data_IF_332325486342
#
_entry.id   IF_332325486342
#
_cell.length_a   1.000
_cell.length_b   1.000
_cell.length_c   1.000
_cell.angle_alpha   90.00
_cell.angle_beta   90.00
_cell.angle_gamma   90.00
#
_symmetry.space_group_name_H-M   'P 1'
#
loop_
_entity.id
_entity.type
_entity.pdbx_description
1 polymer ?
#
# COMPACT_ATOMS: atom_id res chain seq x y z
N UNK A 1 -1.89 -12.81 7.26
CA UNK A 1 -1.08 -11.52 6.94
C UNK A 1 0.04 -12.47 7.85
N UNK A 2 1.36 -12.34 6.82
CA UNK A 2 2.74 -12.63 7.36
C UNK A 2 3.04 -11.81 9.14
N UNK A 3 3.45 -12.50 9.93
CA UNK A 3 3.14 -12.03 11.35
C UNK A 3 4.92 -12.03 11.64
N UNK A 4 5.76 -12.23 10.68
CA UNK A 4 7.13 -11.91 10.45
C UNK A 4 7.44 -10.40 10.18
N UNK A 5 6.96 -9.63 9.96
CA UNK A 5 7.02 -8.08 10.07
C UNK A 5 5.65 -7.17 9.89
N UNK A 6 5.68 -6.30 10.52
CA UNK A 6 4.45 -5.40 10.73
C UNK A 6 5.46 -3.92 11.19
N UNK A 7 5.03 -3.11 10.38
CA UNK A 7 5.42 -2.11 10.75
C UNK A 7 7.04 -2.09 10.52
N UNK A 8 7.86 -1.59 11.66
CA UNK A 8 8.81 -1.53 12.35
C UNK A 8 9.48 -2.90 13.31
N UNK A 9 8.51 -3.98 13.64
CA UNK A 9 8.38 -4.68 14.49
C UNK A 9 8.63 -6.29 13.22
N UNK A 10 9.96 -6.23 13.51
CA UNK A 10 9.98 -7.51 12.43
C UNK A 10 10.98 -8.84 13.68
N UNK A 11 10.09 -10.15 13.67
CA UNK A 11 9.96 -10.72 14.35
C UNK A 11 10.53 -12.11 13.73
N UNK A 12 11.55 -12.89 13.72
CA UNK A 12 12.11 -14.30 12.41
C UNK A 12 11.21 -15.18 13.47
N UNK A 13 10.61 -15.22 14.46
CA UNK A 13 9.79 -16.22 15.14
C UNK A 13 8.53 -16.58 14.58
N UNK A 14 7.81 -15.27 14.03
CA UNK A 14 6.70 -15.23 13.64
C UNK A 14 7.02 -14.89 11.87
N UNK A 15 7.71 -15.18 10.86
CA UNK A 15 7.73 -15.24 10.16
C UNK A 15 7.08 -16.21 9.05
N UNK A 16 6.41 -15.80 7.75
CA UNK A 16 5.75 -17.04 7.38
C UNK A 16 4.28 -17.63 8.28
N UNK A 17 4.56 -17.37 9.67
CA UNK A 17 3.26 -17.43 10.41
C UNK A 17 1.81 -16.56 9.84
N UNK A 18 0.97 -17.04 9.69
CA UNK A 18 -0.57 -16.81 9.59
C UNK A 18 -1.71 -16.49 10.89
N UNK A 19 -1.41 -15.26 11.34
CA UNK A 19 -2.63 -15.31 12.52
C UNK A 19 -3.94 -16.00 12.20
N UNK A 20 -4.51 -17.04 13.03
CA UNK A 20 -5.60 -17.28 13.40
C UNK A 20 -6.84 -16.66 13.59
N UNK A 21 -7.71 -16.99 13.16
CA UNK A 21 -9.11 -16.09 13.67
C UNK A 21 -9.16 -16.39 14.84
N UNK A 22 -9.09 -17.84 15.71
CA UNK A 22 -9.34 -17.94 17.23
C UNK A 22 -7.74 -16.89 17.57
N UNK A 23 -6.76 -16.75 17.36
CA UNK A 23 -6.04 -16.02 18.10
C UNK A 23 -6.15 -14.40 18.21
N UNK A 24 -6.79 -14.00 17.10
CA UNK A 24 -7.23 -12.82 16.39
C UNK A 24 -8.52 -12.23 16.86
N UNK A 25 -9.31 -13.50 17.55
CA UNK A 25 -11.21 -12.88 18.66
C UNK A 25 -10.89 -13.80 19.86
N UNK A 26 -10.23 -14.33 19.79
CA UNK A 26 -10.21 -15.10 21.35
C UNK A 26 -10.52 -14.00 22.41
N UNK A 27 -11.32 -15.01 24.16
CA UNK A 27 -11.40 -14.18 25.03
C UNK A 27 -10.31 -14.07 25.78
N UNK A 28 -9.20 -14.51 25.64
CA UNK A 28 -7.47 -14.47 25.69
C UNK A 28 -6.72 -13.15 24.94
N UNK A 29 -6.93 -13.50 24.19
CA UNK A 29 -6.24 -12.20 23.28
C UNK A 29 -6.02 -10.81 23.99
N UNK A 30 -4.61 -10.65 23.81
CA UNK A 30 -4.30 -9.63 24.63
C UNK A 30 -4.50 -8.55 24.09
N UNK A 31 -4.39 -7.06 24.90
CA UNK A 31 -3.97 -5.84 24.55
C UNK A 31 -3.08 -5.31 24.31
N UNK A 32 -3.39 -4.42 23.19
CA UNK A 32 -1.87 -3.57 22.82
C UNK A 32 -1.35 -3.62 21.64
N UNK A 33 -0.14 -3.57 20.92
CA UNK A 33 0.62 -3.50 19.37
C UNK A 33 0.58 -4.68 19.47
N UNK A 34 -0.33 -5.45 19.09
CA UNK A 34 -0.75 -6.94 18.64
C UNK A 34 -1.92 -7.00 17.26
N UNK A 35 -1.80 -7.94 16.55
CA UNK A 35 -2.76 -8.07 15.77
C UNK A 35 -4.11 -8.79 15.96
N UNK A 36 -5.12 -8.01 15.61
CA UNK A 36 -6.35 -8.37 16.61
C UNK A 36 -7.47 -7.50 15.98
N UNK A 37 -8.65 -8.32 16.59
CA UNK A 37 -9.95 -7.45 16.09
C UNK A 37 -9.82 -6.41 17.33
N UNK A 38 -10.82 -5.45 16.97
CA UNK A 38 -11.45 -4.63 18.05
C UNK A 38 -10.51 -3.21 18.47
N UNK A 39 -10.84 -2.65 19.02
CA UNK A 39 -10.44 -1.44 19.75
C UNK A 39 -9.01 -1.73 20.95
N UNK A 40 -8.35 -1.57 20.88
CA UNK A 40 -6.84 -1.51 22.37
C UNK A 40 -5.89 -2.61 21.46
N UNK A 41 -6.37 -2.90 20.12
CA UNK A 41 -5.88 -3.74 19.32
C UNK A 41 -5.03 -3.41 18.33
N UNK A 42 -4.36 -3.49 17.39
CA UNK A 42 -3.87 -3.19 15.94
C UNK A 42 -4.79 -3.99 14.68
N UNK A 43 -6.08 -3.21 15.07
CA UNK A 43 -6.83 -4.18 13.80
C UNK A 43 -6.80 -3.30 12.13
N UNK A 44 -6.51 -1.98 12.62
CA UNK A 44 -6.67 -1.19 11.70
C UNK A 44 -5.18 -0.67 11.25
N UNK A 45 -4.42 -0.45 11.58
CA UNK A 45 -3.00 0.39 11.45
C UNK A 45 -2.57 1.27 10.01
N UNK A 46 -3.64 2.62 10.50
CA UNK A 46 -3.16 3.31 10.26
C UNK A 46 -2.09 3.81 9.94
N UNK A 47 -1.53 3.83 8.35
CA UNK A 47 0.25 4.22 7.84
C UNK A 47 0.23 5.82 7.55
N UNK A 48 -0.92 6.54 6.84
CA UNK A 48 -0.30 7.62 5.98
C UNK A 48 -1.95 8.37 6.12
N UNK A 49 -2.26 9.23 5.51
CA UNK A 49 -3.51 10.77 5.89
C UNK A 49 -3.30 11.52 5.20
N UNK A 50 -3.52 11.85 4.33
CA UNK A 50 -3.90 13.05 3.29
C UNK A 50 -5.12 13.84 2.97
N UNK A 51 -4.54 14.97 3.50
CA UNK A 51 -5.84 15.83 3.02
C UNK A 51 -6.22 15.88 1.92
N UNK A 52 -7.59 16.14 1.15
CA UNK A 52 -8.67 16.41 0.33
C UNK A 52 -9.02 18.06 0.34
N UNK A 53 -8.00 18.91 0.29
CA UNK A 53 -8.60 20.46 0.36
C UNK A 53 -10.25 20.74 -0.42
N UNK A 54 -10.33 19.51 -1.66
CA UNK A 54 -11.86 20.44 -2.52
C UNK A 54 -12.38 19.95 -2.05
N UNK A 55 -12.54 18.85 -0.77
CA UNK A 55 -13.94 18.89 -0.07
C UNK A 55 -14.33 18.74 1.24
N UNK A 56 -12.74 19.28 1.85
CA UNK A 56 -12.83 19.07 3.24
C UNK A 56 -12.76 17.77 3.46
N UNK A 57 -11.79 16.84 3.44
CA UNK A 57 -12.41 15.00 3.55
C UNK A 57 -10.55 14.52 3.77
N UNK A 58 -10.19 13.94 4.22
CA UNK A 58 -9.17 12.86 4.36
C UNK A 58 -9.39 11.51 3.35
N UNK A 59 -7.95 10.85 2.79
CA UNK A 59 -7.64 9.75 2.53
C UNK A 59 -7.03 8.86 3.07
N UNK A 60 -7.18 7.84 3.44
CA UNK A 60 -5.98 7.43 4.57
C UNK A 60 -5.61 5.76 3.73
N UNK A 61 -4.57 5.12 4.27
CA UNK A 61 -3.93 3.67 4.35
C UNK A 61 -4.09 3.18 5.02
N UNK A 62 -4.92 2.14 5.31
CA UNK A 62 -5.38 1.42 6.51
C UNK A 62 -4.73 -0.26 6.27
N UNK A 63 -3.14 -0.35 6.68
CA UNK A 63 -2.66 -1.97 6.43
C UNK A 63 -3.37 -2.78 7.02
N UNK A 64 -4.14 -2.95 7.76
CA UNK A 64 -4.41 -4.49 8.06
C UNK A 64 -5.72 -4.66 7.42
N UNK A 65 -6.46 -3.57 7.07
CA UNK A 65 -7.74 -3.70 6.01
C UNK A 65 -7.65 -3.79 4.73
N UNK A 66 -6.20 -3.49 4.11
CA UNK A 66 -5.40 -3.66 2.92
C UNK A 66 -6.57 -2.90 1.66
N UNK A 67 -6.59 -1.46 2.51
CA UNK A 67 -7.83 -0.67 2.08
C UNK A 67 -7.06 0.88 2.27
N UNK A 68 -7.43 1.34 0.98
CA UNK A 68 -7.15 2.99 0.69
C UNK A 68 -8.71 3.70 1.02
N UNK A 69 -9.06 4.12 2.18
CA UNK A 69 -10.22 4.78 2.07
C UNK A 69 -10.69 6.30 2.44
N UNK A 70 -11.31 6.99 1.92
CA UNK A 70 -11.89 8.69 1.87
C UNK A 70 -13.32 8.60 2.73
N UNK A 71 -12.24 9.67 3.74
CA UNK A 71 -13.77 9.74 5.00
C UNK A 71 -13.75 11.70 4.91
N UNK A 72 -15.26 11.70 4.94
CA UNK A 72 -15.50 13.12 4.56
C UNK A 72 -15.22 14.03 6.09
N UNK A 73 -15.31 15.40 6.63
CA UNK A 73 -15.59 16.07 7.57
C UNK A 73 -16.23 15.65 8.46
N UNK A 74 -17.36 15.18 7.98
CA UNK A 74 -18.98 14.49 8.44
C UNK A 74 -18.94 13.42 8.81
N UNK A 75 -17.70 12.72 8.98
CA UNK A 75 -16.93 11.15 9.36
C UNK A 75 -18.04 10.37 8.55
N UNK A 76 -18.10 10.50 7.40
CA UNK A 76 -18.64 9.85 6.39
C UNK A 76 -18.13 8.79 5.50
N UNK A 77 -17.81 7.50 5.53
CA UNK A 77 -17.01 6.86 4.45
C UNK A 77 -17.39 7.17 3.03
N UNK A 78 -16.69 7.69 1.79
CA UNK A 78 -17.14 8.42 1.29
C UNK A 78 -16.71 7.35 -0.12
N UNK A 79 -15.57 6.56 -0.32
CA UNK A 79 -15.21 5.39 -0.72
C UNK A 79 -14.31 4.41 -0.42
N UNK A 80 -14.03 3.32 -0.79
CA UNK A 80 -13.14 2.57 -0.40
C UNK A 80 -12.67 2.07 -1.71
N UNK A 81 -10.63 1.59 -1.75
CA UNK A 81 -10.18 0.79 -2.55
C UNK A 81 -9.50 0.18 -1.90
N UNK A 82 -10.69 -1.25 -1.94
CA UNK A 82 -10.07 -2.74 -1.31
C UNK A 82 -10.78 -3.62 -2.08
N UNK A 83 -10.37 -5.22 -1.77
CA UNK A 83 -11.04 -6.16 -2.22
C UNK A 83 -12.30 -6.06 -1.31
N UNK A 84 -13.40 -6.61 -1.75
CA UNK A 84 -14.97 -6.46 -1.34
C UNK A 84 -15.31 -7.65 -0.71
N UNK A 85 -14.52 -8.33 -0.16
CA UNK A 85 -14.62 -9.73 1.15
C UNK A 85 -14.56 -9.05 2.33
N UNK A 86 -14.95 -8.98 3.31
CA UNK A 86 -15.07 -8.80 4.71
C UNK A 86 -16.33 -7.83 5.30
N UNK A 87 -16.56 -7.03 4.15
CA UNK A 87 -17.12 -5.49 4.74
C UNK A 87 -18.59 -6.00 4.91
N UNK A 88 -19.10 -5.16 6.19
CA UNK A 88 -20.48 -4.96 6.62
C UNK A 88 -21.39 -4.17 5.38
N UNK A 89 -22.52 -4.41 5.37
CA UNK A 89 -23.70 -3.82 4.39
C UNK A 89 -23.19 -2.77 3.88
N UNK A 90 -23.17 -1.84 5.15
CA UNK A 90 -22.99 -0.07 5.28
C UNK A 90 -21.65 0.42 4.20
N UNK A 91 -20.69 -0.49 4.95
CA UNK A 91 -19.43 -0.14 4.04
C UNK A 91 -19.11 -0.84 2.65
N UNK A 92 -19.58 -2.08 2.43
CA UNK A 92 -19.72 -2.87 1.33
C UNK A 92 -20.18 -1.74 -0.15
N UNK A 93 -20.91 -0.82 0.26
CA UNK A 93 -21.74 -0.05 -0.40
C UNK A 93 -20.89 1.15 -0.92
N UNK A 94 -19.78 1.15 -0.17
CA UNK A 94 -18.34 2.07 -0.66
C UNK A 94 -17.35 2.02 -1.15
N UNK A 95 -17.48 0.67 -1.23
CA UNK A 95 -16.06 -0.54 -2.07
C UNK A 95 -16.50 0.04 -3.66
N UNK A 96 -15.29 0.71 -4.37
CA UNK A 96 -15.16 1.16 -5.45
C UNK A 96 -14.96 -0.14 -6.44
N UNK A 97 -15.97 0.29 -7.83
CA UNK A 97 -15.97 -0.79 -8.75
C UNK A 97 -14.77 -0.85 -9.60
N UNK A 98 -14.19 -1.86 -9.37
CA UNK A 98 -12.51 -2.17 -10.66
C UNK A 98 -13.28 -1.53 -11.92
N UNK A 99 -12.62 -0.94 -12.89
CA UNK A 99 -12.70 -0.61 -14.28
C UNK A 99 -11.99 -0.43 -15.30
N UNK A 100 -12.31 -1.35 -16.21
CA UNK A 100 -10.65 -1.03 -17.57
C UNK A 100 -10.62 0.23 -18.28
N UNK A 101 -9.37 0.29 -18.64
CA UNK A 101 -9.12 1.49 -19.39
C UNK A 101 -10.46 2.15 -20.53
N UNK A 102 -11.37 1.37 -21.18
CA UNK A 102 -12.81 2.00 -21.81
C UNK A 102 -13.95 2.08 -20.45
N UNK A 103 -13.31 1.89 -19.53
CA UNK A 103 -15.13 1.95 -18.22
C UNK A 103 -15.28 0.76 -18.69
N UNK A 104 -15.36 -0.46 -19.40
CA UNK A 104 -16.08 -1.42 -18.18
C UNK A 104 -15.76 -1.79 -17.24
N UNK A 105 -16.61 -2.63 -16.28
CA UNK A 105 -16.08 -3.51 -15.34
C UNK A 105 -15.35 -4.48 -15.36
N UNK A 106 -14.61 -4.20 -14.71
CA UNK A 106 -13.56 -5.81 -14.48
C UNK A 106 -14.46 -6.59 -13.07
N UNK A 107 -14.30 -7.99 -13.27
CA UNK A 107 -14.55 -9.19 -12.86
C UNK A 107 -13.44 -9.31 -11.72
N UNK A 108 -14.15 -9.37 -10.53
CA UNK A 108 -13.24 -9.90 -9.14
C UNK A 108 -14.06 -10.43 -8.32
N UNK A 109 -13.68 -11.92 -7.89
CA UNK A 109 -13.85 -12.90 -7.26
C UNK A 109 -12.90 -13.94 -6.95
N UNK A 110 -13.40 -13.75 -5.16
CA UNK A 110 -12.61 -14.20 -4.17
C UNK A 110 -10.63 -13.32 -4.32
N UNK A 111 -11.52 -12.06 -3.76
CA UNK A 111 -10.38 -10.91 -4.04
C UNK A 111 -9.22 -11.52 -5.07
N UNK A 112 -8.95 -11.73 -6.00
CA UNK A 112 -8.70 -11.76 -7.25
C UNK A 112 -9.40 -10.83 -9.07
N UNK A 113 -8.79 -9.96 -9.80
CA UNK A 113 -9.17 -9.43 -10.44
C UNK A 113 -8.91 -10.11 -11.88
N UNK A 114 -9.94 -10.16 -13.25
CA UNK A 114 -9.44 -10.22 -14.26
C UNK A 114 -8.43 -9.30 -15.15
N UNK A 115 -7.52 -9.36 -16.10
CA UNK A 115 -6.44 -9.05 -15.72
C UNK A 115 -5.60 -8.16 -15.08
N UNK A 116 -5.02 -6.63 -15.71
CA UNK A 116 -4.13 -6.36 -14.71
C UNK A 116 -4.10 -5.48 -13.37
N UNK A 117 -5.50 -4.69 -13.51
CA UNK A 117 -5.93 -4.55 -11.69
C UNK A 117 -5.99 -5.13 -10.99
N UNK A 118 -5.14 -4.93 -9.90
CA UNK A 118 -5.18 -5.80 -8.50
C UNK A 118 -5.62 -4.52 -7.37
N UNK A 119 -5.74 -5.07 -6.75
CA UNK A 119 -5.85 -4.31 -5.06
C UNK A 119 -4.44 -3.79 -4.54
N UNK A 120 -4.71 -3.28 -3.88
CA UNK A 120 -3.53 -3.15 -2.58
C UNK A 120 -3.24 -3.85 -1.58
N UNK A 121 -2.48 -4.15 -0.87
CA UNK A 121 -2.35 -5.14 0.09
C UNK A 121 -1.31 -4.83 0.94
N UNK A 122 -1.74 -4.96 2.48
CA UNK A 122 -0.91 -3.88 3.65
C UNK A 122 -0.01 -3.01 2.78
N UNK A 123 -0.89 -2.26 2.22
CA UNK A 123 -0.08 -1.10 1.69
C UNK A 123 -0.08 0.17 2.59
N UNK A 124 0.92 1.43 2.01
CA UNK A 124 1.50 2.63 2.22
C UNK A 124 1.11 3.51 1.71
N UNK A 125 1.19 5.08 2.37
CA UNK A 125 1.39 6.23 1.64
C UNK A 125 -0.03 6.46 0.58
N UNK A 126 -1.01 6.13 0.70
CA UNK A 126 -2.43 6.14 0.25
C UNK A 126 -2.39 7.88 0.13
N UNK A 127 -1.43 8.38 -1.18
CA UNK A 127 -1.63 10.36 -1.05
C UNK A 127 -2.41 10.68 -2.67
N UNK A 128 -3.54 11.73 -1.99
CA UNK A 128 -3.97 12.22 -3.30
C UNK A 128 -2.85 12.92 -4.13
N UNK A 129 -2.90 13.12 -5.76
CA UNK A 129 -2.13 14.03 -6.59
C UNK A 129 -3.01 14.64 -7.09
N UNK A 130 -2.63 15.95 -6.02
CA UNK A 130 -3.52 17.11 -6.37
C UNK A 130 -3.57 17.82 -7.79
N UNK A 131 -2.14 17.48 -8.40
CA UNK A 131 -1.81 18.33 -9.47
C UNK A 131 -2.54 17.64 -11.18
N UNK A 132 -2.93 16.05 -10.96
CA UNK A 132 -3.07 15.34 -11.70
C UNK A 132 -4.98 15.40 -11.55
N UNK A 133 -5.37 15.33 -9.99
CA UNK A 133 -7.09 15.22 -9.92
C UNK A 133 -7.70 16.57 -10.35
N UNK A 134 -8.82 16.11 -10.53
CA UNK A 134 -10.15 17.02 -11.00
C UNK A 134 -11.23 17.04 -9.87
N UNK A 135 -12.35 18.03 -10.24
CA UNK A 135 -13.75 17.96 -8.97
C UNK A 135 -13.81 16.38 -9.43
N UNK A 136 -14.39 15.32 -8.78
CA UNK A 136 -14.88 14.16 -8.77
C UNK A 136 -14.11 12.88 -9.41
N UNK A 137 -12.74 13.22 -9.83
CA UNK A 137 -12.04 12.44 -10.69
C UNK A 137 -10.59 12.73 -9.42
N UNK A 138 -10.45 11.86 -8.94
CA UNK A 138 -9.51 11.97 -7.92
C UNK A 138 -8.08 10.86 -8.20
N UNK A 139 -6.93 11.27 -8.55
CA UNK A 139 -5.88 10.44 -8.43
C UNK A 139 -5.10 10.01 -7.46
N UNK A 140 -4.76 8.81 -6.96
CA UNK A 140 -4.36 8.17 -5.51
C UNK A 140 -2.57 7.55 -6.18
N UNK A 141 -1.65 7.90 -5.60
CA UNK A 141 -0.29 7.18 -5.60
C UNK A 141 -1.03 6.02 -4.41
N UNK A 142 -0.60 4.76 -4.79
CA UNK A 142 -0.27 3.80 -3.29
C UNK A 142 1.00 3.24 -3.42
N UNK A 143 1.65 2.81 -2.68
CA UNK A 143 2.81 1.74 -2.18
C UNK A 143 2.42 0.58 -1.98
N UNK A 144 1.88 -0.34 -2.85
CA UNK A 144 1.15 -1.52 -2.48
C UNK A 144 2.40 -2.70 -2.05
N UNK A 145 2.64 -2.75 -0.77
CA UNK A 145 3.57 -3.70 -0.25
C UNK A 145 3.47 -5.32 -0.56
N UNK A 146 2.32 -5.64 -0.35
CA UNK A 146 2.23 -7.09 -1.53
C UNK A 146 2.04 -8.18 -0.40
N UNK A 147 1.91 -8.02 0.91
CA UNK A 147 1.37 -8.91 2.31
C UNK A 147 0.70 -9.52 2.18
N UNK A 148 0.18 -10.83 2.04
CA UNK A 148 -0.76 -11.09 1.74
C UNK A 148 -1.67 -11.23 1.30
N UNK A 149 -1.42 -10.61 -0.39
CA UNK A 149 -1.58 -10.25 -1.95
C UNK A 149 -3.54 -11.73 -1.93
N UNK A 150 -4.27 -11.38 -2.35
CA UNK A 150 -5.35 -12.28 -2.66
C UNK A 150 -6.01 -12.66 -1.40
N UNK A 151 -5.63 -12.01 -0.11
CA UNK A 151 -6.55 -12.43 1.18
C UNK A 151 -5.56 -14.43 0.97
N UNK A 152 -4.30 -13.95 1.00
CA UNK A 152 -3.83 -15.93 1.33
C UNK A 152 -2.26 -15.59 1.59
N UNK A 153 -1.72 -16.51 1.82
CA UNK A 153 -0.03 -16.35 1.97
C UNK A 153 0.51 -17.27 0.69
N UNK A 154 1.22 -16.84 -0.03
CA UNK A 154 1.49 -17.76 -1.59
C UNK A 154 2.01 -19.04 -0.90
N UNK A 155 2.62 -20.41 -1.70
CA UNK A 155 3.15 -21.70 -1.22
C UNK A 155 4.68 -21.20 -1.48
N UNK A 156 5.14 -19.99 -1.34
CA UNK A 156 6.46 -19.81 -1.55
C UNK A 156 6.64 -18.14 -1.67
N UNK A 157 7.48 -17.66 -0.17
CA UNK A 157 7.93 -16.55 -0.01
C UNK A 157 8.46 -15.76 -1.43
N UNK A 158 9.23 -16.61 -1.95
CA UNK A 158 9.72 -15.62 -3.46
C UNK A 158 8.50 -15.49 -4.17
N UNK A 159 7.49 -15.43 -4.54
CA UNK A 159 6.31 -14.87 -5.08
C UNK A 159 5.52 -13.87 -4.74
N UNK A 160 6.30 -13.72 -3.49
CA UNK A 160 5.46 -12.11 -3.01
C UNK A 160 6.46 -11.00 -3.71
N UNK A 161 6.03 -9.97 -4.04
CA UNK A 161 6.43 -8.92 -4.98
C UNK A 161 5.63 -7.54 -4.12
N UNK A 162 6.43 -6.67 -4.79
CA UNK A 162 5.70 -5.02 -4.34
C UNK A 162 5.36 -4.36 -5.61
N UNK A 163 4.12 -3.50 -5.50
CA UNK A 163 4.03 -2.43 -6.45
C UNK A 163 4.20 -1.10 -6.04
N UNK A 164 4.56 0.38 -6.66
CA UNK A 164 4.13 1.53 -6.58
C UNK A 164 3.01 1.47 -7.68
N UNK A 165 1.60 1.42 -7.48
CA UNK A 165 0.27 1.63 -8.24
C UNK A 165 0.15 3.39 -8.24
N UNK A 166 -0.64 3.55 -9.03
CA UNK A 166 -1.66 5.06 -9.30
C UNK A 166 -2.85 4.63 -9.58
N UNK A 167 -3.86 5.16 -9.17
CA UNK A 167 -5.26 4.78 -9.62
C UNK A 167 -6.08 5.83 -9.41
N UNK A 168 -6.87 6.21 -10.58
CA UNK A 168 -8.08 7.18 -10.79
C UNK A 168 -9.25 6.64 -10.20
N UNK A 169 -10.09 7.26 -8.93
CA UNK A 169 -11.70 7.29 -8.65
C UNK A 169 -12.47 8.41 -8.95
N UNK A 170 -13.17 7.57 -9.72
CA UNK A 170 -14.86 8.55 -10.19
C UNK A 170 -15.39 8.52 -8.99
N UNK A 171 -15.60 9.59 -8.30
CA UNK A 171 -16.65 9.66 -6.86
C UNK A 171 -18.08 9.55 -7.77
N UNK A 172 -18.44 10.13 -8.53
CA UNK A 172 -19.93 9.82 -8.80
C UNK A 172 -19.94 8.72 -9.31
N UNK A 173 -19.26 7.99 -10.29
CA UNK A 173 -20.09 6.59 -10.90
C UNK A 173 -19.68 5.63 -9.59
N UNK A 174 -18.77 5.58 -8.22
CA UNK A 174 -18.38 4.89 -7.68
C UNK A 174 -17.34 3.66 -8.25
N UNK A 175 -16.42 3.69 -9.18
CA UNK A 175 -15.50 3.21 -9.94
C UNK A 175 -13.93 3.86 -9.43
N UNK A 176 -13.00 2.46 -10.05
CA UNK A 176 -11.86 2.95 -9.87
C UNK A 176 -11.22 2.60 -11.00
N UNK A 177 -10.19 2.89 -11.76
CA UNK A 177 -9.28 2.53 -12.64
C UNK A 177 -8.04 2.52 -12.28
N UNK A 178 -6.44 1.42 -12.42
CA UNK A 178 -5.23 1.09 -12.33
C UNK A 178 -4.67 1.44 -13.67
N UNK A 179 -4.54 3.18 -13.73
CA UNK A 179 -3.50 3.45 -14.74
C UNK A 179 -2.49 3.72 -15.05
N UNK A 180 -1.51 3.49 -14.05
CA UNK A 180 0.33 2.74 -14.32
C UNK A 180 0.38 1.94 -12.72
N UNK A 181 1.86 1.47 -13.25
CA UNK A 181 2.07 0.75 -11.87
C UNK A 181 3.28 -0.02 -12.75
N UNK A 182 4.35 -0.01 -11.29
CA UNK A 182 5.95 -0.28 -11.35
C UNK A 182 6.12 -1.36 -10.19
N UNK A 183 7.06 -2.66 -10.55
CA UNK A 183 7.99 -3.71 -9.07
C UNK A 183 7.29 -4.34 -9.24
N UNK A 184 5.91 -5.31 -10.07
CA UNK A 184 5.88 -6.66 -10.41
C UNK A 184 6.64 -7.47 -10.70
N UNK A 185 7.35 -6.80 -11.94
CA UNK A 185 8.34 -7.55 -12.92
C UNK A 185 9.67 -7.71 -11.71
N UNK A 186 9.61 -7.21 -11.19
CA UNK A 186 10.97 -6.87 -10.17
C UNK A 186 11.09 -8.00 -9.26
N UNK A 187 10.03 -8.51 -8.93
CA UNK A 187 9.80 -9.62 -7.84
C UNK A 187 10.20 -9.77 -6.86
N UNK A 188 10.61 -10.45 -6.07
CA UNK A 188 10.59 -10.72 -4.69
C UNK A 188 12.18 -9.78 -4.19
N UNK A 189 13.07 -9.45 -5.21
CA UNK A 189 14.48 -8.78 -4.90
C UNK A 189 14.18 -7.34 -4.45
N UNK A 190 12.85 -6.70 -4.78
CA UNK A 190 12.27 -5.50 -4.89
C UNK A 190 10.60 -5.24 -4.28
N UNK A 191 10.58 -6.86 -3.57
CA UNK A 191 9.74 -6.68 -2.20
C UNK A 191 9.86 -6.09 -1.51
N UNK A 192 9.22 -5.17 -0.76
CA UNK A 192 9.63 -4.84 0.66
C UNK A 192 7.69 -4.85 1.24
N UNK A 193 8.04 -5.76 2.15
CA UNK A 193 7.21 -6.09 3.34
C UNK A 193 6.36 -5.35 3.96
N UNK A 194 6.97 -3.79 4.35
CA UNK A 194 6.65 -2.98 5.36
C UNK A 194 6.88 -1.68 4.94
N UNK A 195 6.36 -0.63 5.13
CA UNK A 195 7.28 0.39 5.81
C UNK A 195 6.92 1.24 3.80
N UNK A 196 8.08 1.78 3.19
CA UNK A 196 8.03 2.36 1.66
C UNK A 196 6.88 3.50 1.58
N UNK A 197 7.46 4.47 0.39
CA UNK A 197 6.84 5.48 -0.62
C UNK A 197 6.29 5.42 -1.94
N UNK A 198 5.49 5.79 -2.11
CA UNK A 198 5.38 6.60 -3.22
C UNK A 198 4.52 8.07 -3.08
N UNK A 199 5.07 8.90 -4.17
CA UNK A 199 4.91 10.06 -4.32
C UNK A 199 5.09 10.94 -5.75
N UNK A 200 3.99 11.37 -5.93
CA UNK A 200 3.79 12.19 -7.49
C UNK A 200 4.98 13.37 -6.77
N UNK A 201 5.90 13.92 -7.60
CA UNK A 201 6.90 15.14 -7.49
C UNK A 201 6.36 16.18 -8.70
N UNK A 202 5.56 17.41 -8.29
CA UNK A 202 4.92 18.30 -9.36
C UNK A 202 6.42 19.20 -10.08
N UNK A 203 7.60 19.22 -9.66
CA UNK A 203 8.26 19.93 -10.13
C UNK A 203 9.08 19.35 -11.31
N UNK A 204 9.15 17.99 -11.26
CA UNK A 204 9.94 17.03 -12.39
C UNK A 204 8.49 16.46 -13.01
N UNK A 205 7.50 16.29 -12.81
CA UNK A 205 6.29 15.69 -13.46
C UNK A 205 6.49 14.14 -13.81
N UNK A 206 7.11 13.74 -12.31
CA UNK A 206 7.51 12.31 -12.04
C UNK A 206 6.90 11.89 -10.93
N UNK A 207 7.17 10.31 -11.08
CA UNK A 207 6.63 9.62 -9.47
C UNK A 207 7.99 9.21 -9.00
N UNK A 208 8.37 9.44 -7.80
CA UNK A 208 9.12 8.98 -6.95
C UNK A 208 8.76 7.73 -6.38
N UNK A 209 9.36 6.78 -6.36
CA UNK A 209 9.45 5.89 -5.42
C UNK A 209 10.75 5.09 -4.48
N UNK A 210 10.36 5.00 -3.36
CA UNK A 210 11.11 4.26 -2.50
C UNK A 210 11.17 2.90 -2.01
N UNK A 211 11.73 1.99 -2.28
CA UNK A 211 10.88 0.53 -1.97
C UNK A 211 12.04 0.48 -0.65
N UNK A 212 11.72 0.97 0.94
CA UNK A 212 12.48 1.40 1.64
C UNK A 212 13.53 -0.41 2.60
N UNK A 213 12.74 -1.46 2.08
CA UNK A 213 12.93 -2.87 2.89
C UNK A 213 13.01 -3.85 2.16
N UNK A 214 13.66 -3.00 0.80
CA UNK A 214 13.73 -4.07 -0.06
C UNK A 214 14.90 -5.14 0.52
N UNK A 215 14.99 -6.70 0.08
CA UNK A 215 15.62 -7.41 0.41
C UNK A 215 15.00 -8.33 2.31
N UNK A 216 14.24 -7.61 2.58
CA UNK A 216 13.60 -8.35 4.06
C UNK A 216 12.19 -9.15 3.74
N UNK A 217 12.41 -9.40 2.67
CA UNK A 217 11.12 -10.56 2.17
C UNK A 217 11.17 -11.71 3.02
N UNK A 218 12.22 -12.32 3.13
CA UNK A 218 13.03 -13.39 3.91
C UNK A 218 13.76 -13.30 5.58
N UNK A 219 12.74 -12.61 6.29
CA UNK A 219 12.72 -12.15 7.47
C UNK A 219 13.90 -13.14 8.45
N UNK A 220 13.85 -14.47 8.13
CA UNK A 220 14.41 -15.27 8.75
C UNK A 220 16.06 -15.57 8.65
N UNK A 221 15.96 -15.30 7.04
CA UNK A 221 17.65 -14.98 6.73
C UNK A 221 17.70 -13.54 7.13
N UNK A 222 17.21 -12.59 7.16
CA UNK A 222 18.10 -11.46 7.42
C UNK A 222 18.05 -11.51 8.82
N UNK A 223 17.66 -11.94 9.79
CA UNK A 223 17.66 -11.95 11.19
C UNK A 223 18.82 -13.34 11.45
N UNK A 224 19.00 -13.39 10.56
CA UNK A 224 20.22 -14.79 10.86
C UNK A 224 21.60 -14.00 10.12
N UNK A 225 21.51 -13.04 9.28
CA UNK A 225 22.65 -11.98 8.84
C UNK A 225 23.11 -12.93 7.17
N UNK A 226 22.00 -13.84 6.94
CA UNK A 226 22.15 -14.23 5.35
C UNK A 226 21.59 -13.37 4.35
N UNK A 227 21.03 -12.64 4.55
CA UNK A 227 19.63 -11.40 3.40
C UNK A 227 20.38 -10.15 4.05
N UNK A 228 20.37 -9.45 3.13
CA UNK A 228 20.72 -7.73 3.19
C UNK A 228 19.69 -6.90 2.82
N UNK A 229 18.90 -5.90 3.59
CA UNK A 229 18.39 -4.99 2.97
C UNK A 229 19.09 -4.30 1.97
N UNK A 230 18.43 -4.34 0.65
CA UNK A 230 18.83 -3.83 -0.72
C UNK A 230 17.54 -2.24 -0.91
N UNK A 231 17.55 -1.27 -0.37
CA UNK A 231 16.64 -0.44 -0.52
C UNK A 231 16.76 0.05 -1.85
N UNK A 232 15.88 0.85 -2.73
CA UNK A 232 15.61 1.42 -3.98
C UNK A 232 15.09 2.62 -3.68
N UNK A 233 16.06 3.76 -4.16
CA UNK A 233 15.09 5.02 -4.71
C UNK A 233 14.90 4.90 -6.22
N UNK A 234 13.77 5.41 -6.82
CA UNK A 234 13.34 5.53 -7.97
C UNK A 234 12.63 6.39 -8.05
N UNK A 235 12.74 7.21 -9.51
CA UNK A 235 11.93 8.39 -10.45
C UNK A 235 11.36 8.04 -11.63
N UNK A 236 10.22 8.26 -11.94
CA UNK A 236 10.39 8.01 -12.91
C UNK A 236 9.02 8.93 -14.11
N UNK A 237 9.19 9.25 -14.95
CA UNK A 237 8.86 10.16 -16.01
C UNK A 237 7.09 9.81 -15.58
N UNK A 238 6.12 10.82 -15.24
CA UNK A 238 4.79 10.45 -14.89
C UNK A 238 3.74 9.54 -15.98
N UNK A 239 3.37 8.88 -15.87
CA UNK A 239 2.57 7.69 -16.55
C UNK A 239 3.21 6.85 -17.60
N UNK A 240 4.63 6.58 -17.54
CA UNK A 240 5.43 6.27 -18.44
C UNK A 240 6.72 5.30 -17.37
N UNK A 241 7.27 4.36 -17.65
CA UNK A 241 8.45 3.47 -17.11
C UNK A 241 10.13 3.74 -17.47
N UNK A 242 10.00 4.97 -18.09
CA UNK A 242 11.28 5.75 -18.18
C UNK A 242 11.95 6.09 -17.53
N UNK A 243 12.92 5.99 -16.67
CA UNK A 243 13.76 5.92 -15.63
C UNK A 243 14.85 7.30 -16.02
N UNK A 244 14.30 8.30 -14.97
CA UNK A 244 15.16 9.30 -14.53
C UNK A 244 16.10 9.02 -13.59
N UNK A 245 15.73 8.38 -12.60
CA UNK A 245 16.66 8.19 -11.63
C UNK A 245 16.58 6.67 -10.94
N UNK A 246 17.67 5.76 -10.97
CA UNK A 246 17.52 4.58 -10.23
C UNK A 246 18.59 4.78 -8.64
N UNK A 247 18.71 4.77 -7.48
CA UNK A 247 19.60 4.83 -6.64
C UNK A 247 19.38 3.60 -5.79
N UNK A 248 20.55 2.69 -5.95
CA UNK A 248 20.64 1.39 -4.59
C UNK A 248 21.24 1.48 -3.57
N UNK A 249 20.85 1.38 -2.71
CA UNK A 249 21.90 1.77 -1.36
C UNK A 249 21.86 0.13 -1.15
N UNK A 250 23.71 0.08 -1.20
CA UNK A 250 24.10 -1.41 -0.63
C UNK A 250 24.79 -0.61 0.88
N UNK A 251 25.16 -1.67 1.24
CA UNK A 251 25.93 -1.93 2.49
C UNK A 251 24.86 -1.22 3.82
N UNK A 252 23.88 -0.75 3.82
CA UNK A 252 22.60 -0.07 4.78
C UNK A 252 22.26 -1.11 5.46
N UNK A 253 22.44 -1.84 5.91
CA UNK A 253 21.98 -2.75 7.04
C UNK A 253 20.96 -2.19 7.97
N UNK A 254 20.22 -0.77 8.04
CA UNK A 254 19.24 -0.20 8.03
C UNK A 254 17.69 -0.17 7.43
N UNK A 255 16.89 -0.78 8.49
CA UNK A 255 15.57 -0.84 7.96
C UNK A 255 14.67 0.99 7.95
N UNK A 256 14.86 1.26 6.19
CA UNK A 256 14.53 2.20 5.59
C UNK A 256 12.64 2.38 6.50
N UNK A 257 12.26 4.13 6.31
CA UNK A 257 10.47 3.68 6.68
C UNK A 257 10.35 4.63 5.42
N UNK A 258 10.90 5.91 4.86
CA UNK A 258 10.47 6.47 3.46
C UNK A 258 11.46 7.69 3.60
N UNK A 259 11.25 8.06 2.08
CA UNK A 259 11.95 9.18 1.91
C UNK A 259 11.24 10.24 1.39
N UNK A 260 11.93 11.41 1.15
CA UNK A 260 11.32 12.48 0.70
C UNK A 260 12.23 13.28 -0.34
N UNK A 261 11.70 13.89 -1.21
CA UNK A 261 12.53 14.90 -2.31
C UNK A 261 12.21 16.27 -1.31
N UNK A 262 13.37 16.47 -1.38
CA UNK A 262 13.63 17.83 -0.27
C UNK A 262 14.41 18.81 -1.51
N UNK A 263 13.46 19.83 -1.61
CA UNK A 263 13.97 21.25 -2.21
C UNK A 263 14.88 22.21 -1.40
N UNK A 264 16.11 22.36 -1.30
CA UNK A 264 16.73 23.12 -0.88
C UNK A 264 16.51 25.29 -0.82
N UNK A 265 15.59 25.24 -2.01
CA UNK A 265 15.57 26.65 -1.71
C UNK A 265 13.91 26.74 -0.80
N UNK A 266 13.67 25.93 -0.77
CA UNK A 266 12.03 25.94 0.03
C UNK A 266 12.67 25.68 1.14
N UNK A 267 13.58 25.40 1.61
CA UNK A 267 14.30 24.96 3.04
C UNK A 267 14.04 26.12 4.08
N UNK A 268 14.67 27.68 3.05
CA UNK A 268 15.40 28.56 3.87
C UNK A 268 14.56 29.99 2.98
N UNK A 269 13.26 29.85 3.03
CA UNK A 269 12.75 30.79 2.72
C UNK A 269 12.56 32.39 3.45
#
# INVERSE_FOLDING_TARGET
MDQGAVCLNVDATKAGHTASKEDMEGPNAPFGDVTGVGPGRNWAHINSVNYDATDDSIILSVRNQSATVKIGRDKQVKWIIASPEGWNKELASKVLTPVDAKGNKIKCENSKCEGDFDWTWTQHTSYKINEKSKPGKVHVSVFDNGDSRGMEQPAMISMKYSRAVEYVVDEKNMTVQQVWEFGKERGFEWYSPITSVVEYQPKTDSMMIYSATAGLGDVKAFRAGKAQLTPFLHEFKYGTKDSLLEMKFIDSNTIGYRALSVDLQSAFK
#
